data_IF_229584543429
#
_entry.id   IF_229584543429
#
_cell.length_a   1.000
_cell.length_b   1.000
_cell.length_c   1.000
_cell.angle_alpha   90.00
_cell.angle_beta   90.00
_cell.angle_gamma   90.00
#
_symmetry.space_group_name_H-M   'P 1'
#
loop_
_entity.id
_entity.type
_entity.pdbx_description
1 polymer ?
#
# COMPACT_ATOMS: atom_id res chain seq x y z
N UNK A 1 -48.16 -29.88 -28.05
CA UNK A 1 -46.77 -29.28 -28.17
C UNK A 1 -46.70 -27.68 -27.93
N UNK A 2 -46.98 -26.48 -27.25
CA UNK A 2 -46.55 -25.08 -27.33
C UNK A 2 -45.74 -24.85 -28.15
N UNK A 3 -46.26 -24.22 -29.34
CA UNK A 3 -45.48 -23.85 -30.45
C UNK A 3 -44.68 -22.87 -29.98
N UNK A 4 -43.26 -23.09 -30.11
CA UNK A 4 -42.30 -22.06 -29.93
C UNK A 4 -41.98 -20.84 -30.99
N UNK A 5 -42.65 -19.35 -30.65
CA UNK A 5 -42.67 -18.57 -31.48
C UNK A 5 -41.46 -17.67 -31.66
N UNK A 6 -40.69 -17.95 -30.23
CA UNK A 6 -39.48 -16.93 -30.37
C UNK A 6 -38.48 -17.67 -29.60
N UNK A 7 -36.97 -17.26 -29.28
CA UNK A 7 -36.07 -18.20 -28.99
C UNK A 7 -35.83 -17.25 -27.18
N UNK A 8 -36.77 -15.87 -27.59
CA UNK A 8 -37.07 -15.09 -26.17
C UNK A 8 -37.69 -15.27 -24.87
N UNK A 9 -39.14 -16.15 -25.86
CA UNK A 9 -40.12 -16.92 -24.52
C UNK A 9 -40.02 -18.26 -24.53
N UNK A 10 -38.83 -19.12 -24.53
CA UNK A 10 -38.08 -20.46 -24.49
C UNK A 10 -37.53 -20.63 -23.15
N UNK A 11 -38.27 -20.91 -22.18
CA UNK A 11 -37.19 -21.16 -20.86
C UNK A 11 -36.33 -22.02 -20.67
N UNK A 12 -35.91 -23.01 -21.50
CA UNK A 12 -35.26 -23.82 -21.61
C UNK A 12 -33.68 -22.95 -22.33
N UNK A 13 -34.21 -22.10 -23.54
CA UNK A 13 -32.76 -20.98 -23.53
C UNK A 13 -32.16 -20.42 -22.25
N UNK A 14 -32.94 -19.84 -21.88
CA UNK A 14 -32.85 -19.14 -21.38
C UNK A 14 -31.92 -19.45 -19.51
N UNK A 15 -32.88 -20.99 -19.22
CA UNK A 15 -31.93 -21.47 -18.11
C UNK A 15 -30.68 -22.22 -18.89
N UNK A 16 -30.33 -22.66 -20.00
CA UNK A 16 -29.02 -22.75 -20.60
C UNK A 16 -27.64 -22.02 -20.75
N UNK A 17 -28.57 -20.49 -20.64
CA UNK A 17 -27.76 -19.47 -21.11
C UNK A 17 -27.13 -18.62 -19.81
N UNK A 18 -28.22 -18.89 -18.78
CA UNK A 18 -27.57 -18.67 -17.51
C UNK A 18 -26.90 -19.26 -16.49
N UNK A 19 -26.76 -20.75 -17.10
CA UNK A 19 -25.60 -21.99 -16.68
C UNK A 19 -24.87 -21.51 -17.26
N UNK A 20 -24.43 -21.43 -18.62
CA UNK A 20 -23.29 -20.91 -19.74
C UNK A 20 -22.58 -19.49 -18.97
N UNK A 21 -23.49 -18.58 -19.14
CA UNK A 21 -23.03 -17.27 -18.64
C UNK A 21 -22.20 -17.10 -17.30
N UNK A 22 -22.57 -17.87 -16.60
CA UNK A 22 -22.22 -18.38 -14.82
C UNK A 22 -20.94 -19.24 -14.89
N UNK A 23 -21.47 -19.91 -16.21
CA UNK A 23 -19.98 -20.92 -15.32
C UNK A 23 -19.03 -20.21 -16.47
N UNK A 24 -18.98 -19.60 -17.39
CA UNK A 24 -17.79 -19.03 -18.38
C UNK A 24 -17.44 -17.86 -17.54
N UNK A 25 -18.50 -16.93 -16.85
CA UNK A 25 -18.18 -15.95 -16.04
C UNK A 25 -17.10 -16.86 -14.72
N UNK A 26 -17.42 -17.92 -13.66
CA UNK A 26 -16.42 -18.21 -12.75
C UNK A 26 -15.03 -18.76 -13.08
N UNK A 27 -15.36 -19.45 -14.15
CA UNK A 27 -13.98 -19.70 -14.87
C UNK A 27 -12.70 -19.12 -15.04
N UNK A 28 -13.39 -17.40 -15.89
CA UNK A 28 -12.54 -16.62 -15.74
C UNK A 28 -12.12 -15.80 -14.75
N UNK A 29 -13.02 -15.63 -13.44
CA UNK A 29 -12.64 -15.05 -11.96
C UNK A 29 -11.45 -15.79 -11.92
N UNK A 30 -11.53 -17.01 -11.55
CA UNK A 30 -10.86 -18.49 -11.29
C UNK A 30 -9.40 -17.92 -11.99
N UNK A 31 -9.27 -17.74 -13.34
CA UNK A 31 -8.05 -17.20 -14.01
C UNK A 31 -7.77 -16.23 -13.44
N UNK A 32 -8.52 -14.94 -13.51
CA UNK A 32 -8.11 -13.75 -12.83
C UNK A 32 -7.50 -13.71 -11.59
N UNK A 33 -8.44 -14.82 -10.89
CA UNK A 33 -7.51 -14.77 -9.61
C UNK A 33 -5.99 -15.34 -9.51
N UNK A 34 -6.11 -16.58 -10.07
CA UNK A 34 -4.40 -16.94 -10.22
C UNK A 34 -3.66 -16.07 -11.23
N UNK A 35 -3.93 -15.15 -11.78
CA UNK A 35 -3.36 -14.34 -12.60
C UNK A 35 -2.96 -12.60 -11.49
N UNK A 36 -3.96 -12.13 -10.75
CA UNK A 36 -3.31 -11.41 -10.32
C UNK A 36 -2.69 -12.07 -8.76
N UNK A 37 -2.88 -13.33 -8.34
CA UNK A 37 -1.84 -14.27 -7.22
C UNK A 37 -0.59 -13.42 -7.71
N UNK A 38 0.07 -14.09 -9.12
CA UNK A 38 1.25 -14.23 -9.40
C UNK A 38 1.49 -12.78 -9.34
N UNK A 39 0.80 -11.15 -9.85
CA UNK A 39 0.74 -10.09 -9.79
C UNK A 39 1.31 -9.28 -8.65
N UNK A 40 0.65 -9.81 -7.43
CA UNK A 40 0.30 -9.65 -5.81
C UNK A 40 1.83 -10.14 -5.24
N UNK A 41 2.26 -11.14 -5.51
CA UNK A 41 3.05 -11.72 -5.16
C UNK A 41 4.36 -11.25 -4.37
N UNK A 42 4.56 -10.97 -3.32
CA UNK A 42 5.67 -10.62 -2.53
C UNK A 42 7.12 -11.11 -2.85
N UNK A 43 7.85 -9.70 -3.24
CA UNK A 43 9.40 -10.79 -3.91
C UNK A 43 10.62 -10.74 -1.86
N UNK A 44 11.86 -11.65 -2.38
CA UNK A 44 12.51 -12.17 -1.20
C UNK A 44 12.86 -11.45 -1.37
N UNK A 45 14.40 -11.37 -0.03
CA UNK A 45 15.45 -10.88 -0.03
C UNK A 45 16.48 -10.80 -0.98
N UNK A 46 16.28 -12.50 -1.55
CA UNK A 46 17.49 -12.28 -2.71
C UNK A 46 16.77 -11.42 -4.38
N UNK A 47 15.80 -11.33 -4.72
CA UNK A 47 14.68 -10.73 -5.55
C UNK A 47 15.35 -9.16 -5.63
N UNK A 48 15.22 -8.47 -3.68
CA UNK A 48 15.70 -7.43 -3.75
C UNK A 48 17.31 -7.02 -3.98
N UNK A 49 18.21 -7.96 -3.35
CA UNK A 49 19.88 -8.06 -3.98
C UNK A 49 20.47 -8.25 -4.97
N UNK A 50 19.47 -8.91 -5.87
CA UNK A 50 19.85 -9.13 -7.15
C UNK A 50 19.40 -8.08 -8.45
N UNK A 51 19.17 -6.58 -7.77
CA UNK A 51 17.82 -5.56 -8.26
C UNK A 51 16.90 -5.89 -8.45
N UNK A 52 16.34 -7.26 -8.89
CA UNK A 52 14.61 -7.39 -9.00
C UNK A 52 13.67 -6.83 -8.44
N UNK A 53 13.12 -6.01 -8.81
CA UNK A 53 11.84 -5.28 -8.02
C UNK A 53 10.82 -5.57 -8.65
N UNK A 54 10.09 -6.68 -7.49
CA UNK A 54 9.05 -7.42 -8.18
C UNK A 54 7.88 -5.79 -7.36
N UNK A 55 6.69 -6.32 -8.15
CA UNK A 55 5.63 -5.26 -8.23
C UNK A 55 4.91 -4.69 -6.30
N UNK A 56 5.17 -5.95 -5.66
CA UNK A 56 5.34 -5.91 -3.97
C UNK A 56 6.63 -6.04 -3.71
N UNK A 57 7.48 -5.71 -3.61
CA UNK A 57 8.78 -5.88 -3.04
C UNK A 57 9.09 -6.70 -1.43
N UNK A 58 9.89 -6.87 -1.47
CA UNK A 58 10.33 -8.00 -0.07
C UNK A 58 10.38 -7.44 1.08
N UNK A 59 9.63 -7.76 2.42
CA UNK A 59 9.32 -7.39 3.38
C UNK A 59 11.17 -6.51 3.60
N UNK A 60 12.28 -6.83 3.80
CA UNK A 60 13.46 -6.33 4.21
C UNK A 60 13.58 -4.85 3.01
N UNK A 61 12.69 -4.19 2.21
CA UNK A 61 12.89 -3.34 1.72
C UNK A 61 12.54 -2.11 2.80
N UNK A 62 12.34 -2.14 4.14
CA UNK A 62 12.47 -1.99 5.09
C UNK A 62 13.60 -0.91 5.36
N UNK A 63 14.83 -1.61 5.04
CA UNK A 63 16.36 -1.17 5.21
C UNK A 63 17.01 -0.78 4.36
N UNK A 64 16.20 -0.27 3.44
CA UNK A 64 16.41 0.81 2.16
C UNK A 64 15.85 2.15 2.12
N UNK A 65 16.61 3.00 1.37
CA UNK A 65 15.78 3.82 0.81
C UNK A 65 14.70 3.96 0.20
N UNK A 66 13.45 4.29 -0.21
CA UNK A 66 12.28 4.33 -0.97
C UNK A 66 12.28 5.67 -1.85
N UNK A 67 12.15 5.82 -3.32
CA UNK A 67 11.85 6.67 -3.84
C UNK A 67 11.17 6.55 -4.76
N UNK A 68 10.87 7.68 -5.85
CA UNK A 68 9.89 7.85 -7.09
C UNK A 68 10.42 8.21 -8.23
N UNK A 69 10.71 7.83 -9.26
CA UNK A 69 11.25 8.83 -9.79
C UNK A 69 10.62 8.31 -11.42
N UNK A 70 10.62 9.71 -12.31
CA UNK A 70 9.46 9.13 -13.72
C UNK A 70 10.33 8.00 -14.54
N UNK A 71 9.36 7.43 -14.99
CA UNK A 71 9.86 6.14 -15.83
C UNK A 71 9.02 6.47 -17.48
N UNK A 72 10.18 7.14 -18.37
CA UNK A 72 9.44 7.29 -19.79
C UNK A 72 9.01 6.57 -20.34
N UNK A 73 9.39 5.02 -20.16
CA UNK A 73 8.50 3.70 -20.59
C UNK A 73 7.53 3.50 -20.44
N UNK A 74 7.38 3.92 -19.09
CA UNK A 74 6.29 3.59 -18.77
C UNK A 74 4.87 4.93 -18.54
N UNK A 75 5.73 6.15 -18.95
CA UNK A 75 4.89 7.49 -18.69
C UNK A 75 4.43 7.97 -17.45
N UNK A 76 4.50 7.33 -16.36
CA UNK A 76 4.66 7.54 -15.03
C UNK A 76 5.57 6.97 -13.71
N UNK A 77 5.60 7.79 -12.63
CA UNK A 77 6.17 7.35 -11.69
C UNK A 77 6.78 5.99 -11.02
N UNK A 78 7.54 5.28 -10.93
CA UNK A 78 7.97 4.42 -10.37
C UNK A 78 8.86 4.06 -9.33
N UNK A 79 8.32 3.25 -8.17
CA UNK A 79 9.57 3.11 -7.19
C UNK A 79 10.90 2.54 -7.46
N UNK A 80 11.64 3.47 -6.68
CA UNK A 80 13.38 3.32 -7.11
C UNK A 80 13.39 3.06 -5.10
N UNK A 81 14.52 1.80 -5.10
CA UNK A 81 15.10 0.80 -3.96
C UNK A 81 16.16 1.42 -3.90
N UNK A 82 16.80 2.31 -3.19
CA UNK A 82 18.49 3.08 -2.91
C UNK A 82 19.54 2.40 -2.19
N UNK A 83 19.99 3.53 -1.46
CA UNK A 83 20.87 2.57 -0.49
C UNK A 83 20.45 2.43 0.87
N UNK A 84 20.96 1.58 1.42
CA UNK A 84 20.73 1.28 2.70
C UNK A 84 20.39 2.50 3.80
N UNK A 85 19.48 2.31 4.27
CA UNK A 85 18.58 3.56 5.42
C UNK A 85 18.33 2.88 6.69
N UNK A 86 18.56 3.47 7.81
CA UNK A 86 18.11 3.08 9.45
C UNK A 86 16.75 2.90 9.44
N UNK A 87 16.07 2.33 9.89
CA UNK A 87 14.70 2.13 10.20
C UNK A 87 14.99 1.75 12.02
N UNK A 88 14.25 2.60 12.89
CA UNK A 88 14.52 2.51 14.46
C UNK A 88 15.91 2.36 14.56
N UNK A 89 16.75 2.77 13.88
CA UNK A 89 18.32 3.04 14.25
C UNK A 89 19.08 1.89 13.96
N UNK A 90 18.10 0.96 12.91
CA UNK A 90 18.98 -0.27 12.53
C UNK A 90 18.67 -0.73 10.99
N UNK A 91 19.50 -1.31 10.27
CA UNK A 91 19.59 -0.93 8.68
C UNK A 91 19.58 -2.67 8.58
N UNK A 92 19.19 -3.75 9.63
CA UNK A 92 19.81 -5.02 8.91
C UNK A 92 18.48 -5.93 9.43
N UNK A 93 17.66 -5.55 9.69
CA UNK A 93 16.20 -6.22 9.90
C UNK A 93 16.44 -7.83 9.11
N UNK A 94 16.32 -8.86 9.40
CA UNK A 94 15.96 -10.48 8.86
C UNK A 94 14.91 -10.17 7.91
N UNK A 95 14.41 -11.16 7.18
CA UNK A 95 13.14 -10.82 6.42
C UNK A 95 12.63 -11.86 7.23
N UNK A 96 12.38 -12.19 8.38
CA UNK A 96 11.46 -12.80 9.02
C UNK A 96 11.18 -11.77 10.09
N UNK A 97 12.25 -10.51 10.55
CA UNK A 97 12.15 -9.47 11.58
C UNK A 97 10.73 -8.50 10.87
N UNK A 98 11.75 -8.26 9.58
CA UNK A 98 10.76 -6.95 8.76
C UNK A 98 9.32 -7.82 8.33
N UNK A 99 9.22 -9.21 7.59
CA UNK A 99 7.70 -9.90 7.52
C UNK A 99 7.32 -9.70 8.98
N UNK A 100 7.40 -10.22 10.27
CA UNK A 100 6.90 -9.61 11.19
C UNK A 100 5.98 -8.28 11.96
N UNK A 101 7.19 -7.35 11.18
CA UNK A 101 6.81 -5.79 11.71
C UNK A 101 5.47 -5.67 10.70
N UNK A 102 5.57 -6.40 9.45
CA UNK A 102 4.73 -5.97 8.69
C UNK A 102 3.14 -6.63 8.86
N UNK A 103 3.32 -7.26 9.17
CA UNK A 103 2.35 -8.19 9.52
C UNK A 103 1.65 -7.49 11.17
N UNK A 104 2.47 -6.89 12.11
CA UNK A 104 1.56 -6.29 12.88
C UNK A 104 1.53 -5.19 12.90
N UNK A 105 1.88 -4.02 11.61
CA UNK A 105 1.96 -3.30 11.04
C UNK A 105 0.13 -3.34 10.44
N UNK A 106 -0.12 -4.27 9.50
CA UNK A 106 -1.23 -4.49 8.51
C UNK A 106 -1.97 -5.02 9.75
N UNK A 107 -2.35 -6.01 10.52
CA UNK A 107 -3.12 -5.92 11.59
C UNK A 107 -3.46 -5.10 11.72
N UNK A 108 -2.23 -3.81 13.37
CA UNK A 108 -2.96 -2.57 13.94
C UNK A 108 -3.88 -1.78 12.67
N UNK A 109 -3.52 -1.65 11.56
CA UNK A 109 -3.77 -0.97 10.29
C UNK A 109 -5.89 -1.15 10.51
N UNK A 110 -5.93 -2.59 10.55
CA UNK A 110 -7.09 -3.05 10.26
C UNK A 110 -7.94 -3.12 11.23
N UNK A 111 -7.25 -3.83 12.70
CA UNK A 111 -7.99 -3.21 13.97
C UNK A 111 -7.94 -2.15 14.73
N UNK A 112 -7.52 -1.40 14.20
CA UNK A 112 -7.56 0.27 14.01
C UNK A 112 -8.62 0.81 13.32
N UNK A 113 -9.30 0.33 12.37
CA UNK A 113 -9.61 0.33 10.69
C UNK A 113 -9.57 1.80 9.89
N UNK A 114 -8.12 1.95 10.42
CA UNK A 114 -7.67 3.15 9.19
C UNK A 114 -8.37 3.21 8.38
N UNK A 115 -8.80 2.62 7.55
CA UNK A 115 -9.65 2.57 5.93
C UNK A 115 -10.98 3.28 6.51
N UNK A 116 -11.56 3.38 7.65
CA UNK A 116 -12.74 3.95 7.42
C UNK A 116 -12.68 5.29 7.48
N UNK A 117 -11.36 6.14 7.87
CA UNK A 117 -11.07 7.42 7.47
C UNK A 117 -10.06 7.87 6.45
N UNK A 118 -9.22 6.56 5.87
CA UNK A 118 -8.08 7.05 4.69
C UNK A 118 -8.53 5.50 3.89
N UNK A 119 -7.94 5.96 2.54
CA UNK A 119 -7.37 5.08 1.78
C UNK A 119 -6.72 4.12 1.73
N UNK A 120 -6.32 2.61 1.52
CA UNK A 120 -5.09 2.88 1.36
C UNK A 120 -5.06 2.06 -0.21
N UNK A 121 -4.00 1.78 -1.09
CA UNK A 121 -3.82 1.22 -2.37
C UNK A 121 -5.34 2.24 -3.19
N UNK A 122 -6.25 3.09 -2.88
CA UNK A 122 -6.99 3.77 -3.41
C UNK A 122 -8.29 2.67 -3.29
N UNK A 123 -8.63 2.34 -1.95
CA UNK A 123 -9.93 1.77 -1.31
C UNK A 123 -9.96 2.20 0.39
N UNK A 124 -10.73 2.52 0.33
CA UNK A 124 -11.41 2.99 1.85
C UNK A 124 -12.15 4.06 2.25
N UNK A 125 -12.35 4.75 3.11
CA UNK A 125 -12.92 6.09 3.26
C UNK A 125 -12.43 7.45 2.47
N UNK A 126 -12.61 8.41 2.61
CA UNK A 126 -12.08 9.92 2.02
C UNK A 126 -12.08 11.39 2.93
N UNK A 127 -12.10 10.94 4.28
CA UNK A 127 -12.10 11.63 5.32
C UNK A 127 -10.68 11.96 5.64
N UNK A 128 -9.84 11.27 5.21
CA UNK A 128 -8.84 11.74 5.19
C UNK A 128 -7.22 10.87 4.34
N UNK A 129 -6.34 11.66 4.05
CA UNK A 129 -5.31 11.70 3.12
C UNK A 129 -4.86 9.54 2.66
N UNK A 130 -4.89 9.80 1.57
CA UNK A 130 -4.76 8.61 1.16
C UNK A 130 -2.89 7.59 1.39
N UNK A 131 -2.79 6.92 1.85
CA UNK A 131 -1.92 5.88 2.97
C UNK A 131 -0.98 5.34 2.77
N UNK A 132 -1.24 5.40 1.09
CA UNK A 132 -0.15 4.23 0.07
C UNK A 132 0.96 4.84 -0.36
N UNK A 133 0.77 6.23 0.20
CA UNK A 133 2.55 7.19 -0.41
C UNK A 133 2.95 7.73 1.46
N UNK A 134 2.25 7.52 2.27
CA UNK A 134 2.39 7.90 3.29
C UNK A 134 4.09 8.28 4.03
N UNK A 135 4.21 7.11 3.77
CA UNK A 135 6.22 7.58 4.04
C UNK A 135 6.93 8.51 3.61
N UNK A 136 6.17 8.50 2.47
CA UNK A 136 7.21 9.86 1.26
C UNK A 136 6.78 10.67 1.82
N UNK A 137 5.68 11.42 2.22
CA UNK A 137 4.76 12.56 2.61
C UNK A 137 6.45 14.04 3.25
N UNK A 138 6.41 14.84 2.33
CA UNK A 138 7.70 15.78 2.73
C UNK A 138 7.20 16.74 3.74
N UNK A 139 5.93 16.71 4.38
CA UNK A 139 6.17 17.31 5.72
C UNK A 139 6.24 16.82 6.52
N UNK A 140 6.71 15.29 6.58
CA UNK A 140 7.83 14.90 8.02
C UNK A 140 8.76 15.72 8.54
N UNK A 141 9.03 16.04 7.26
CA UNK A 141 10.81 17.13 7.56
C UNK A 141 10.60 18.08 8.52
N UNK A 142 9.22 18.43 8.87
CA UNK A 142 8.32 19.88 9.03
C UNK A 142 7.93 19.17 11.05
N UNK A 143 7.10 17.37 10.62
CA UNK A 143 6.69 16.82 11.79
C UNK A 143 7.87 16.72 12.45
N UNK A 144 8.73 16.39 12.20
CA UNK A 144 10.17 16.03 12.67
C UNK A 144 10.64 17.24 13.32
N UNK A 145 10.97 18.35 13.04
CA UNK A 145 11.28 19.25 13.51
C UNK A 145 10.24 19.87 15.09
N UNK A 146 8.81 20.07 14.29
CA UNK A 146 7.98 20.61 15.74
C UNK A 146 8.10 19.53 16.88
N UNK A 147 8.04 18.36 16.49
CA UNK A 147 8.53 17.58 17.54
C UNK A 147 9.33 16.64 18.14
N UNK A 148 10.93 17.40 17.45
CA UNK A 148 11.97 17.04 18.18
C UNK A 148 12.14 15.68 17.78
N UNK A 149 12.11 14.78 16.82
CA UNK A 149 11.81 13.76 16.62
C UNK A 149 13.63 13.66 15.63
N UNK A 150 14.92 12.42 15.87
CA UNK A 150 15.52 12.44 14.92
C UNK A 150 15.65 12.22 13.66
N UNK A 151 14.58 11.14 13.39
CA UNK A 151 14.25 10.39 12.48
C UNK A 151 12.67 10.27 11.58
N UNK A 152 12.48 9.90 10.54
CA UNK A 152 11.39 10.03 9.77
C UNK A 152 10.28 9.19 10.78
N UNK A 153 11.02 7.64 11.19
CA UNK A 153 10.19 6.69 11.78
C UNK A 153 9.74 6.97 12.95
N UNK A 154 10.56 7.94 13.91
CA UNK A 154 10.17 8.66 15.04
C UNK A 154 8.97 9.23 15.04
N UNK A 155 8.79 10.13 13.95
CA UNK A 155 8.64 11.22 13.98
C UNK A 155 6.81 10.36 13.48
N UNK A 156 6.28 9.27 12.73
CA UNK A 156 5.80 9.11 12.22
C UNK A 156 4.63 8.20 13.88
N UNK A 157 5.75 7.22 14.28
CA UNK A 157 5.15 6.87 15.47
C UNK A 157 4.67 7.59 16.78
N UNK A 158 5.49 8.56 16.82
CA UNK A 158 4.89 9.94 17.52
C UNK A 158 3.40 10.19 17.37
N UNK A 159 3.07 10.45 16.15
CA UNK A 159 2.12 11.22 15.67
C UNK A 159 0.85 9.62 15.42
N UNK A 160 1.25 9.00 15.55
CA UNK A 160 0.46 7.77 15.62
C UNK A 160 -0.13 7.25 17.04
N UNK A 161 0.67 7.68 17.96
CA UNK A 161 0.48 7.23 19.33
C UNK A 161 -0.50 8.72 19.69
N UNK A 162 0.08 9.52 19.49
CA UNK A 162 -0.27 11.33 20.32
C UNK A 162 -0.88 12.09 18.78
N UNK A 163 -2.02 11.67 17.98
CA UNK A 163 -2.46 12.50 16.72
C UNK A 163 -3.12 13.46 17.45
N UNK A 164 -3.39 14.16 18.24
CA UNK A 164 -4.43 15.40 18.82
C UNK A 164 -3.50 15.91 19.56
N UNK A 165 -2.07 15.78 19.54
CA UNK A 165 -1.60 16.90 20.16
C UNK A 165 -0.48 17.08 18.86
N UNK A 166 -0.83 16.73 18.08
CA UNK A 166 -0.04 17.34 16.31
C UNK A 166 -1.33 17.19 15.61
N UNK A 167 -1.97 18.11 15.47
CA UNK A 167 -3.01 18.55 14.87
C UNK A 167 -2.66 19.00 13.28
N UNK A 168 -2.93 18.15 12.40
CA UNK A 168 -2.54 18.26 10.84
C UNK A 168 -3.39 19.29 9.90
N UNK A 169 -4.70 19.18 10.14
CA UNK A 169 -5.33 19.64 9.57
C UNK A 169 -6.84 19.78 10.27
N UNK A 170 -7.86 20.47 9.80
CA UNK A 170 -9.37 20.54 10.51
C UNK A 170 -9.89 19.10 10.91
N UNK A 171 -9.26 18.10 10.07
CA UNK A 171 -9.79 16.94 10.20
C UNK A 171 -8.96 16.51 10.67
N UNK A 172 -9.44 15.93 11.92
CA UNK A 172 -8.49 15.20 13.32
C UNK A 172 -8.33 13.86 13.31
N UNK A 173 -7.12 13.23 12.98
CA UNK A 173 -7.22 11.81 13.63
C UNK A 173 -7.57 11.58 14.73
N UNK A 174 -8.49 10.85 15.47
CA UNK A 174 -9.14 10.03 16.43
C UNK A 174 -7.60 9.87 17.50
N UNK A 175 -7.52 9.73 18.86
CA UNK A 175 -6.94 8.71 19.75
C UNK A 175 -7.20 7.44 19.38
N UNK A 176 -6.79 6.40 18.63
CA UNK A 176 -6.95 4.92 18.82
C UNK A 176 -6.14 3.89 19.88
N UNK A 177 -5.67 5.19 20.57
CA UNK A 177 -4.56 3.56 21.44
C UNK A 177 -3.74 3.14 21.02
N UNK A 178 -3.20 3.29 20.03
CA UNK A 178 -2.15 2.80 18.97
C UNK A 178 -0.44 2.82 19.95
N UNK A 179 -0.57 1.25 20.24
CA UNK A 179 0.94 1.48 21.53
C UNK A 179 2.19 1.33 20.72
N UNK A 180 3.15 1.60 21.41
CA UNK A 180 4.65 1.67 20.73
C UNK A 180 5.11 0.45 19.48
N UNK A 181 4.32 -0.95 20.08
CA UNK A 181 4.94 -1.87 19.51
C UNK A 181 3.77 -1.58 17.78
N UNK A 182 2.69 -1.24 18.03
CA UNK A 182 1.54 -1.18 16.82
C UNK A 182 1.83 -0.11 15.78
N UNK A 183 2.68 0.82 16.69
CA UNK A 183 3.33 2.33 15.75
C UNK A 183 4.40 1.77 15.01
N UNK A 184 5.32 1.18 15.96
CA UNK A 184 6.37 0.71 14.95
C UNK A 184 6.16 0.11 13.59
N UNK A 185 5.36 -0.86 14.37
CA UNK A 185 4.62 -2.29 13.32
C UNK A 185 4.10 -1.15 12.01
N UNK A 186 3.46 -0.60 11.92
CA UNK A 186 2.27 0.17 11.37
C UNK A 186 3.37 1.39 10.63
N UNK A 187 4.52 1.80 10.86
CA UNK A 187 5.29 2.86 9.98
C UNK A 187 6.22 1.41 9.01
N UNK A 188 6.40 0.48 9.67
CA UNK A 188 7.07 -0.49 8.70
C UNK A 188 6.50 -1.00 7.79
N UNK A 189 4.83 -1.03 7.72
CA UNK A 189 3.88 -1.47 6.97
C UNK A 189 3.54 -0.11 5.76
N UNK A 190 3.94 1.11 6.17
CA UNK A 190 3.68 2.23 5.67
C UNK A 190 4.61 2.53 4.60
N UNK A 191 5.96 2.20 5.17
CA UNK A 191 6.93 2.39 4.61
C UNK A 191 7.39 1.20 3.24
N UNK A 192 6.83 0.11 3.64
CA UNK A 192 6.66 -1.60 2.81
C UNK A 192 5.42 -1.11 1.55
N UNK A 193 4.31 -0.75 2.15
CA UNK A 193 3.49 -0.22 1.32
C UNK A 193 3.92 0.83 -0.28
N UNK A 194 4.69 1.95 0.65
CA UNK A 194 4.93 2.84 -0.15
C UNK A 194 6.47 2.68 -1.58
N UNK A 195 6.52 1.58 -0.70
CA UNK A 195 7.60 0.88 -1.66
C UNK A 195 6.78 0.15 -2.85
N UNK A 196 5.37 0.13 -3.17
CA UNK A 196 4.97 -1.10 -3.82
C UNK A 196 4.71 -0.06 -5.52
N UNK A 197 4.56 -0.91 -6.33
CA UNK A 197 4.47 -0.35 -7.59
C UNK A 197 2.69 -0.76 -8.01
N UNK A 198 2.41 0.57 -7.88
CA UNK A 198 0.67 1.15 -7.77
C UNK A 198 0.77 1.52 -9.14
N UNK A 199 1.54 1.64 -10.09
CA UNK A 199 1.32 1.39 -12.25
C UNK A 199 1.20 3.30 -11.87
N UNK A 200 1.62 4.23 -11.02
CA UNK A 200 1.43 5.71 -10.90
C UNK A 200 0.15 6.03 -10.04
N UNK A 201 -0.59 4.80 -9.38
CA UNK A 201 -1.47 5.81 -8.48
C UNK A 201 -0.31 6.22 -7.04
N UNK A 202 -0.76 7.28 -6.02
CA UNK A 202 -1.75 7.67 -6.50
C UNK A 202 -0.76 9.00 -7.54
N UNK A 203 -1.79 9.53 -8.14
CA UNK A 203 -1.21 10.16 -9.88
C UNK A 203 -0.37 11.73 -9.15
N UNK A 204 1.03 12.11 -10.09
CA UNK A 204 1.21 12.83 -9.33
C UNK A 204 2.08 12.95 -8.77
N UNK A 205 2.15 12.26 -7.54
CA UNK A 205 2.64 11.83 -6.51
C UNK A 205 4.19 12.82 -6.60
N UNK A 206 4.81 12.31 -7.87
CA UNK A 206 6.45 12.83 -7.92
C UNK A 206 6.58 13.96 -7.94
N UNK A 207 5.10 14.71 -8.40
CA UNK A 207 5.30 16.67 -7.82
C UNK A 207 6.12 16.88 -6.57
N UNK A 208 6.41 16.27 -5.88
CA UNK A 208 6.96 16.81 -4.56
C UNK A 208 8.59 17.05 -4.57
N UNK A 209 8.63 18.99 -3.72
CA UNK A 209 10.03 18.74 -4.17
C UNK A 209 10.80 17.71 -2.78
N UNK A 210 11.78 17.28 -3.09
CA UNK A 210 12.93 16.53 -2.54
C UNK A 210 13.26 15.33 -3.15
N UNK A 211 12.34 14.85 -3.98
CA UNK A 211 13.07 13.30 -4.85
C UNK A 211 14.10 13.69 -5.40
N UNK A 212 15.05 12.95 -5.84
CA UNK A 212 16.69 12.99 -6.32
C UNK A 212 16.42 14.00 -7.90
N UNK A 213 15.78 14.19 -8.47
CA UNK A 213 15.19 15.12 -9.64
C UNK A 213 14.19 15.98 -9.03
N UNK A 214 13.59 15.90 -8.18
CA UNK A 214 12.29 16.97 -8.02
C UNK A 214 13.04 18.15 -8.71
N UNK A 215 12.24 19.03 -9.25
CA UNK A 215 12.12 20.23 -9.66
C UNK A 215 11.36 20.51 -8.64
#
# INVERSE_FOLDING_TARGET
MSKKVSVWTDNRFWQRSAAWVTGVAAMLLIWLTFDSMSQIKMGSKEDLSSGITKRVPSPTVINYKVSYEFSEKRGHEVPVIGEKEKFFGRDDYSEEEAMALLNLGKLASQTKNCMNCHTLLGNGAYYAPDLTKAWLDPMWDSYMLRMGKASKEEAIAEFLQHPSDNPSNERMMPNLGITADEAKGLVAFLKHMSSIDTNGFPRNFGKIEGGIHGR
#
